data_IF_047249109874
#
_entry.id   IF_047249109874
#
_cell.length_a   1.000
_cell.length_b   1.000
_cell.length_c   1.000
_cell.angle_alpha   90.00
_cell.angle_beta   90.00
_cell.angle_gamma   90.00
#
_symmetry.space_group_name_H-M   'P 1'
#
loop_
_entity.id
_entity.type
_entity.pdbx_description
1 polymer ?
#
# COMPACT_ATOMS: atom_id res chain seq x y z
N UNK A 1 -14.63 -5.46 2.62
CA UNK A 1 -13.74 -4.87 1.35
C UNK A 1 -12.47 -4.65 2.22
N UNK A 2 -12.02 -4.34 3.35
CA UNK A 2 -10.91 -3.23 3.55
C UNK A 2 -9.92 -4.21 3.65
N UNK A 3 -10.00 -5.50 4.15
CA UNK A 3 -8.79 -6.95 3.90
C UNK A 3 -8.13 -7.20 2.59
N UNK A 4 -9.67 -7.45 1.35
CA UNK A 4 -9.10 -7.44 -0.12
C UNK A 4 -8.04 -6.54 -0.64
N UNK A 5 -8.26 -4.90 -0.44
CA UNK A 5 -7.63 -3.85 -0.84
C UNK A 5 -5.79 -4.28 -0.08
N UNK A 6 -6.08 -4.39 1.41
CA UNK A 6 -5.17 -4.59 2.14
C UNK A 6 -4.43 -5.54 1.62
N UNK A 7 -4.99 -6.57 1.44
CA UNK A 7 -4.13 -7.92 0.62
C UNK A 7 -3.44 -7.52 -0.44
N UNK A 8 -3.93 -6.73 -1.49
CA UNK A 8 -3.89 -6.89 -2.58
C UNK A 8 -2.54 -5.62 -2.58
N UNK A 9 -2.83 -4.49 -2.25
CA UNK A 9 -1.52 -3.29 -1.45
C UNK A 9 -0.24 -4.63 -1.29
N UNK A 10 -0.28 -5.66 0.00
CA UNK A 10 0.97 -5.78 0.61
C UNK A 10 1.10 -7.10 -0.85
N UNK A 11 0.53 -7.48 -1.47
CA UNK A 11 0.60 -8.78 -2.82
C UNK A 11 1.53 -7.79 -3.67
N UNK A 12 1.27 -6.46 -4.01
CA UNK A 12 1.75 -5.40 -4.75
C UNK A 12 2.99 -5.16 -4.61
N UNK A 13 2.89 -4.96 -3.10
CA UNK A 13 4.45 -4.40 -2.10
C UNK A 13 5.36 -5.63 -2.24
N UNK A 14 4.96 -7.12 -2.00
CA UNK A 14 5.43 -7.90 -1.92
C UNK A 14 6.64 -8.92 -3.44
N UNK A 15 5.57 -8.21 -4.73
CA UNK A 15 6.03 -8.98 -5.95
C UNK A 15 6.58 -8.01 -6.66
N UNK A 16 6.20 -6.71 -6.71
CA UNK A 16 6.83 -5.28 -7.43
C UNK A 16 7.69 -4.65 -6.80
N UNK A 17 7.76 -4.41 -5.36
CA UNK A 17 8.12 -3.44 -4.46
C UNK A 17 9.77 -4.28 -4.80
N UNK A 18 10.25 -5.66 -5.00
CA UNK A 18 11.88 -5.70 -5.16
C UNK A 18 12.23 -5.87 -6.11
N UNK A 19 11.50 -5.78 -7.28
CA UNK A 19 11.68 -5.77 -8.91
C UNK A 19 12.14 -4.17 -9.20
N UNK A 20 11.71 -3.31 -8.38
CA UNK A 20 12.07 -1.84 -8.38
C UNK A 20 13.07 -1.32 -7.11
N UNK A 21 13.58 -0.50 -7.65
CA UNK A 21 14.87 0.36 -6.66
C UNK A 21 13.39 1.21 -5.97
N UNK A 22 13.89 1.17 -4.85
CA UNK A 22 13.11 2.51 -3.67
C UNK A 22 13.25 3.98 -4.69
N UNK A 23 12.13 4.19 -5.29
CA UNK A 23 11.54 5.59 -5.84
C UNK A 23 10.91 6.36 -5.29
N UNK A 24 10.40 6.12 -3.62
CA UNK A 24 9.38 6.97 -3.32
C UNK A 24 10.30 8.34 -2.83
N UNK A 25 10.14 9.10 -3.42
CA UNK A 25 10.65 10.72 -3.00
C UNK A 25 10.55 10.95 -1.67
N UNK A 26 8.68 10.23 -1.37
CA UNK A 26 7.97 11.15 -0.54
C UNK A 26 7.87 9.78 0.75
N UNK A 27 7.72 10.21 2.29
CA UNK A 27 7.27 9.32 3.04
C UNK A 27 6.52 9.86 3.89
N UNK A 28 5.58 9.03 4.21
CA UNK A 28 4.97 7.79 3.90
C UNK A 28 4.72 7.32 2.16
N UNK A 29 5.62 5.91 2.34
CA UNK A 29 4.76 5.79 0.58
C UNK A 29 3.78 5.69 0.06
N UNK A 30 3.12 6.38 -1.07
CA UNK A 30 1.84 5.82 -1.90
C UNK A 30 1.16 4.99 -0.92
N UNK A 31 1.58 3.79 -1.15
CA UNK A 31 1.37 2.32 -0.49
C UNK A 31 0.89 2.29 0.85
N UNK A 32 1.65 2.89 1.37
CA UNK A 32 1.49 3.07 3.35
C UNK A 32 0.53 4.01 3.45
N UNK A 33 0.20 5.48 2.77
CA UNK A 33 -0.84 6.16 2.93
C UNK A 33 -2.11 5.30 2.70
N UNK A 34 -1.64 4.88 1.71
CA UNK A 34 -3.11 4.13 0.86
C UNK A 34 -3.89 2.97 2.37
N UNK A 35 -2.66 2.69 2.75
CA UNK A 35 -3.16 1.27 3.86
C UNK A 35 -3.82 2.29 5.30
N UNK A 36 -2.88 3.19 5.39
CA UNK A 36 -3.37 4.13 6.53
C UNK A 36 -4.51 4.54 6.54
N UNK A 37 -4.95 5.27 5.27
CA UNK A 37 -6.43 5.80 4.66
C UNK A 37 -7.24 5.25 4.90
N UNK A 38 -7.47 3.78 4.24
CA UNK A 38 -7.79 2.63 4.44
C UNK A 38 -8.42 2.16 5.80
N UNK A 39 -7.32 2.06 6.87
CA UNK A 39 -7.43 1.51 8.01
C UNK A 39 -8.32 2.89 8.87
N UNK A 40 -8.09 3.82 8.81
CA UNK A 40 -8.58 5.10 9.60
C UNK A 40 -10.17 5.61 9.01
N UNK A 41 -9.93 5.70 7.92
CA UNK A 41 -11.78 6.14 7.46
C UNK A 41 -12.54 4.80 6.74
N UNK A 42 -11.78 3.51 6.51
CA UNK A 42 -12.80 2.10 5.88
C UNK A 42 -12.79 2.48 4.60
N UNK A 43 -12.39 1.26 3.91
CA UNK A 43 -13.16 1.24 2.24
C UNK A 43 -14.74 1.03 2.96
N UNK A 44 -15.70 2.06 2.85
CA UNK A 44 -16.78 1.56 1.98
C UNK A 44 -16.83 0.42 1.03
#
# INVERSE_FOLDING_TARGET
MKKLLLTLIRSYRKWISPLFVPSCRFYPTCSQYSMQAIEKYGSL
#
